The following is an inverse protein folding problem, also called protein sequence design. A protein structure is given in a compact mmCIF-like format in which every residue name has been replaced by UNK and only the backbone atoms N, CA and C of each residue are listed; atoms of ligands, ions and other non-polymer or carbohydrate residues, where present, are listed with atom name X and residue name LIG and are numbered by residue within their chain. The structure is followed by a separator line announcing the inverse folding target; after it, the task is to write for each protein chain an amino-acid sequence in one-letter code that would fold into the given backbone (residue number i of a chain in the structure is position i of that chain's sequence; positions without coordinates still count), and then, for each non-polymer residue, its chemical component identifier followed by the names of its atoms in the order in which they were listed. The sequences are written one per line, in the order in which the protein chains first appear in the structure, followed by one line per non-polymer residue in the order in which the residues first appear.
data_IF_525339964174
#
_entry.id   IF_525339964174
#
_cell.length_a   1.000
_cell.length_b   1.000
_cell.length_c   1.000
_cell.angle_alpha   90.00
_cell.angle_beta   90.00
_cell.angle_gamma   90.00
#
_symmetry.space_group_name_H-M   'P 1'
#
loop_
_entity.id
_entity.type
_entity.pdbx_description
1 polymer ?
#
# COMPACT_ATOMS: atom_id res chain seq x y z
N UNK A 1 0.54 54.90 20.49
CA UNK A 1 -0.62 55.60 20.54
C UNK A 1 -1.35 55.06 18.82
N UNK A 2 -2.36 54.21 18.81
CA UNK A 2 -3.65 53.79 19.40
C UNK A 2 -3.72 52.27 20.10
N UNK A 3 -3.94 52.08 21.26
CA UNK A 3 -4.77 51.28 21.22
C UNK A 3 -6.15 50.80 21.14
N UNK A 4 -6.99 49.52 20.92
CA UNK A 4 -8.29 49.04 21.29
C UNK A 4 -7.94 47.88 21.43
N UNK A 5 -8.38 47.24 22.58
CA UNK A 5 -8.94 46.41 23.25
C UNK A 5 -10.61 46.44 23.67
N UNK A 6 -11.29 45.49 23.36
CA UNK A 6 -12.24 45.25 24.20
C UNK A 6 -13.18 43.70 23.77
N UNK A 7 -12.56 42.67 25.09
CA UNK A 7 -13.36 41.57 24.79
C UNK A 7 -14.93 41.53 25.60
N UNK A 8 -15.60 40.40 24.48
CA UNK A 8 -16.58 40.08 25.98
C UNK A 8 -16.88 38.40 25.67
N UNK A 9 -17.00 37.84 26.32
CA UNK A 9 -17.17 36.13 26.47
C UNK A 9 -18.68 35.96 25.92
N UNK A 10 -18.65 35.02 24.99
CA UNK A 10 -19.65 34.37 25.69
C UNK A 10 -19.75 32.11 25.62
N UNK A 11 -19.31 32.14 26.55
CA UNK A 11 -19.37 30.41 27.23
C UNK A 11 -20.72 29.70 26.48
N UNK A 12 -20.25 28.10 25.80
CA UNK A 12 -21.14 27.40 25.75
C UNK A 12 -20.01 25.95 25.43
N UNK A 13 -20.43 25.03 26.63
CA UNK A 13 -19.79 23.38 27.05
C UNK A 13 -20.43 22.74 26.08
N UNK A 14 -19.42 21.34 26.00
CA UNK A 14 -20.06 20.46 25.80
C UNK A 14 -20.87 20.01 24.08
N UNK A 15 -20.21 18.62 23.67
CA UNK A 15 -19.98 17.50 23.75
C UNK A 15 -19.26 17.07 22.77
N UNK A 16 -18.32 16.07 22.64
CA UNK A 16 -17.70 14.65 22.26
C UNK A 16 -18.05 14.48 20.75
N UNK A 17 -17.07 14.28 20.14
CA UNK A 17 -16.72 12.58 19.56
C UNK A 17 -15.77 12.71 18.55
N UNK A 18 -14.66 12.24 19.05
CA UNK A 18 -13.90 10.92 17.85
C UNK A 18 -13.78 11.11 16.68
N UNK A 19 -12.61 11.16 16.38
CA UNK A 19 -11.90 10.38 15.19
C UNK A 19 -11.70 10.87 13.78
N UNK A 20 -10.60 11.84 13.43
CA UNK A 20 -9.95 11.74 12.18
C UNK A 20 -8.41 10.94 11.98
N UNK A 21 -8.64 9.84 11.44
CA UNK A 21 -7.53 9.26 10.92
C UNK A 21 -8.16 8.64 9.23
N UNK A 22 -7.49 9.18 8.19
CA UNK A 22 -7.56 8.94 6.51
C UNK A 22 -7.32 9.58 5.84
N UNK A 23 -6.18 10.12 5.32
CA UNK A 23 -5.97 11.21 4.58
C UNK A 23 -6.66 10.18 3.44
N UNK A 24 -7.42 11.54 2.21
CA UNK A 24 -7.99 11.15 1.07
C UNK A 24 -7.13 12.13 0.38
N UNK A 25 -6.41 11.23 -0.88
CA UNK A 25 -6.43 12.10 -1.46
C UNK A 25 -7.42 11.90 -3.11
N UNK A 26 -7.64 12.68 -4.29
CA UNK A 26 -8.13 12.78 -5.15
C UNK A 26 -9.89 13.12 -4.85
N UNK A 27 -10.53 14.20 -4.77
CA UNK A 27 -11.79 14.67 -4.73
C UNK A 27 -11.88 15.49 -5.85
N UNK A 28 -12.82 15.31 -7.23
CA UNK A 28 -13.00 16.13 -8.03
C UNK A 28 -13.32 17.48 -7.65
N UNK A 29 -12.42 18.66 -8.09
CA UNK A 29 -12.30 19.94 -8.20
C UNK A 29 -13.73 20.79 -8.80
N UNK A 30 -14.97 20.38 -9.13
CA UNK A 30 -16.03 21.79 -9.65
C UNK A 30 -16.94 21.67 -8.74
N UNK A 31 -16.87 23.03 -8.94
CA UNK A 31 -18.84 23.56 -8.06
C UNK A 31 -19.44 23.26 -8.57
N UNK A 32 -20.84 22.64 -8.10
CA UNK A 32 -21.99 22.45 -9.31
C UNK A 32 -22.04 23.93 -9.01
N UNK A 33 -22.26 24.93 -10.09
CA UNK A 33 -22.73 26.20 -10.59
C UNK A 33 -24.41 26.15 -10.64
N UNK A 34 -25.27 27.02 -10.01
CA UNK A 34 -26.26 26.33 -10.12
C UNK A 34 -26.91 27.50 -11.63
N UNK A 35 -26.44 27.96 -12.52
CA UNK A 35 -26.51 28.50 -13.40
C UNK A 35 -26.02 28.29 -14.87
N UNK A 36 -26.80 28.43 -15.81
CA UNK A 36 -26.51 28.42 -17.40
C UNK A 36 -25.48 28.94 -17.71
N UNK A 37 -23.79 29.09 -17.43
CA UNK A 37 -22.86 29.43 -17.71
C UNK A 37 -22.01 28.70 -17.96
N UNK A 38 -21.27 28.34 -19.33
CA UNK A 38 -20.29 27.21 -19.81
C UNK A 38 -19.46 27.84 -19.30
N UNK A 39 -18.30 26.79 -18.88
CA UNK A 39 -16.75 27.58 -18.77
C UNK A 39 -15.97 26.62 -19.25
N UNK A 40 -15.81 27.70 -20.23
CA UNK A 40 -14.27 26.83 -21.15
C UNK A 40 -12.64 26.20 -20.35
N UNK A 41 -12.46 26.90 -19.13
CA UNK A 41 -11.91 26.35 -18.50
C UNK A 41 -11.91 26.02 -16.93
N UNK A 42 -11.26 25.16 -16.58
CA UNK A 42 -10.81 24.98 -15.19
C UNK A 42 -9.38 24.83 -14.59
N UNK A 43 -9.10 25.52 -13.69
CA UNK A 43 -7.90 25.26 -12.93
C UNK A 43 -7.97 24.46 -11.24
N UNK A 44 -7.37 23.95 -11.17
CA UNK A 44 -6.98 23.50 -9.99
C UNK A 44 -5.89 23.31 -9.89
N UNK A 45 -5.32 24.37 -8.05
CA UNK A 45 -3.91 24.29 -7.47
C UNK A 45 -4.32 23.21 -6.31
N UNK A 46 -2.96 22.00 -6.38
CA UNK A 46 -3.02 21.09 -5.48
C UNK A 46 -1.39 21.30 -5.08
N UNK A 47 -1.54 20.92 -4.10
CA UNK A 47 -0.37 20.79 -2.82
C UNK A 47 -0.41 19.14 -1.83
N UNK A 48 0.69 18.69 -2.67
CA UNK A 48 1.00 17.41 -1.88
C UNK A 48 1.86 17.27 -0.69
N UNK A 49 1.50 16.58 0.43
CA UNK A 49 2.06 16.18 1.54
C UNK A 49 2.76 15.06 1.33
N UNK A 50 3.94 14.67 1.59
CA UNK A 50 4.65 13.29 2.18
C UNK A 50 5.13 13.37 3.19
N UNK A 51 4.86 12.22 3.80
CA UNK A 51 5.88 11.77 5.32
C UNK A 51 6.66 10.47 4.98
N UNK A 52 7.83 10.64 6.11
CA UNK A 52 8.43 9.29 6.16
C UNK A 52 8.95 9.73 7.73
N UNK A 53 9.32 8.37 7.87
CA UNK A 53 9.81 8.36 9.24
C UNK A 53 11.16 7.80 9.66
N UNK A 54 11.54 7.91 10.74
CA UNK A 54 12.93 7.69 11.38
C UNK A 54 13.11 6.94 12.61
N UNK A 55 14.01 5.97 13.18
CA UNK A 55 14.14 5.55 14.05
C UNK A 55 15.70 5.60 14.36
N UNK A 56 16.28 6.50 15.38
CA UNK A 56 17.43 6.03 16.24
C UNK A 56 17.92 5.84 17.28
N UNK A 57 18.56 4.55 17.62
CA UNK A 57 18.68 4.45 18.50
C UNK A 57 20.13 4.56 19.04
N UNK A 58 20.03 5.20 20.28
CA UNK A 58 21.37 5.42 20.91
C UNK A 58 21.58 4.18 22.25
N UNK A 59 22.34 3.84 21.53
CA UNK A 59 22.87 2.65 22.82
C UNK A 59 24.13 3.33 24.38
N UNK A 60 23.58 2.72 25.24
CA UNK A 60 24.91 2.94 26.85
C UNK A 60 24.23 4.44 27.39
N UNK A 61 22.72 4.63 27.24
CA UNK A 61 22.31 6.05 26.85
C UNK A 61 22.65 6.68 28.15
N UNK A 62 22.52 5.77 29.11
CA UNK A 62 22.69 6.14 31.04
C UNK A 62 24.08 7.28 30.67
N UNK A 63 25.59 6.25 30.16
CA UNK A 63 26.54 6.93 29.96
C UNK A 63 27.08 8.53 29.94
N UNK A 64 25.95 8.63 28.94
CA UNK A 64 26.21 10.31 28.82
C UNK A 64 25.41 10.98 29.74
N UNK A 65 25.25 10.74 30.52
CA UNK A 65 24.51 11.06 31.51
C UNK A 65 25.03 11.61 32.60
N UNK A 66 26.15 10.51 32.85
CA UNK A 66 27.16 10.61 33.80
C UNK A 66 28.43 11.19 33.56
N UNK A 67 28.23 11.50 32.35
CA UNK A 67 29.81 12.24 31.93
C UNK A 67 29.93 13.43 32.62
N UNK A 68 31.05 13.77 32.72
CA UNK A 68 31.40 15.28 33.32
C UNK A 68 31.16 16.23 32.86
N UNK A 69 31.06 15.79 31.25
CA UNK A 69 30.75 17.14 30.20
C UNK A 69 29.54 18.07 30.16
N UNK A 70 29.35 19.52 30.57
CA UNK A 70 28.31 19.62 30.52
C UNK A 70 27.23 19.76 29.65
N UNK A 71 27.77 19.95 28.26
CA UNK A 71 26.89 19.84 26.75
C UNK A 71 27.62 18.66 26.09
N UNK A 72 26.68 17.56 25.66
CA UNK A 72 26.78 16.34 24.51
C UNK A 72 25.98 16.56 23.27
N UNK A 73 26.44 17.02 22.67
CA UNK A 73 25.84 16.59 21.42
C UNK A 73 26.20 15.58 20.56
N UNK A 74 25.03 14.78 20.08
CA UNK A 74 24.99 13.64 19.42
C UNK A 74 24.12 13.44 18.70
N UNK A 75 24.70 12.92 18.04
CA UNK A 75 24.32 13.66 16.12
C UNK A 75 24.10 11.80 15.21
N UNK A 76 22.24 11.35 15.00
CA UNK A 76 22.53 10.30 13.76
C UNK A 76 23.12 10.20 12.55
N UNK A 77 23.36 8.89 12.18
CA UNK A 77 23.91 9.19 10.70
C UNK A 77 22.93 9.61 9.58
N UNK A 78 22.91 10.59 8.92
CA UNK A 78 22.40 11.13 8.08
C UNK A 78 21.34 9.95 7.28
N UNK A 79 19.99 10.39 6.72
CA UNK A 79 18.63 9.64 6.44
C UNK A 79 18.11 10.31 5.78
N UNK A 80 17.64 10.04 4.79
CA UNK A 80 16.84 10.35 3.69
C UNK A 80 15.24 9.54 3.23
N UNK A 81 14.33 9.87 2.16
CA UNK A 81 13.05 9.32 2.00
C UNK A 81 13.38 8.34 1.42
N UNK A 82 12.81 6.98 1.53
CA UNK A 82 13.17 5.88 0.53
C UNK A 82 12.77 6.53 -1.30
N UNK A 83 11.60 6.83 -1.25
CA UNK A 83 11.23 7.16 -2.35
C UNK A 83 10.32 9.03 -2.75
N UNK A 84 10.45 9.51 -3.29
CA UNK A 84 9.27 10.40 -4.00
C UNK A 84 10.70 11.80 -4.46
N UNK A 85 10.17 12.66 -4.72
CA UNK A 85 10.32 14.43 -4.81
C UNK A 85 11.30 14.83 -4.18
N UNK A 86 11.46 14.20 -3.33
CA UNK A 86 12.34 14.76 -1.64
C UNK A 86 13.46 13.51 -1.41
N UNK A 87 13.70 11.97 -2.14
CA UNK A 87 14.57 11.67 -2.09
C UNK A 87 15.91 11.65 -1.65
N UNK A 88 16.27 13.04 -2.81
CA UNK A 88 17.84 13.76 -2.82
C UNK A 88 18.28 14.11 -1.53
N UNK A 89 17.00 14.51 -0.43
CA UNK A 89 17.15 15.45 0.91
C UNK A 89 17.98 14.41 1.91
N UNK A 90 19.05 15.03 2.61
CA UNK A 90 19.77 14.18 3.94
C UNK A 90 19.03 15.00 5.08
N UNK A 91 18.88 14.37 6.00
CA UNK A 91 18.81 14.96 7.22
C UNK A 91 19.23 14.20 8.44
N UNK A 92 19.04 14.67 9.59
CA UNK A 92 20.04 13.81 11.21
C UNK A 92 19.38 14.55 12.07
N UNK A 93 19.20 13.61 12.51
CA UNK A 93 18.84 14.22 14.27
C UNK A 93 19.78 14.45 15.36
N UNK A 94 19.76 15.56 15.40
CA UNK A 94 20.45 15.61 17.01
C UNK A 94 19.85 16.04 18.25
N UNK A 95 20.48 15.33 18.96
CA UNK A 95 20.62 15.05 20.34
C UNK A 95 21.26 15.74 21.26
N UNK A 96 21.05 16.80 22.56
CA UNK A 96 21.53 17.31 23.65
C UNK A 96 21.32 16.54 24.55
N UNK A 97 21.73 15.03 25.08
CA UNK A 97 21.01 14.48 26.28
C UNK A 97 20.80 15.26 27.46
N UNK A 98 21.50 16.11 27.89
CA UNK A 98 21.32 17.67 29.25
C UNK A 98 21.23 19.05 28.39
N UNK A 99 20.85 18.78 27.78
CA UNK A 99 20.33 20.42 27.32
C UNK A 99 21.25 20.45 26.26
N UNK A 100 21.11 21.56 25.66
CA UNK A 100 22.00 22.44 24.25
C UNK A 100 22.17 23.55 24.95
N UNK A 101 21.42 24.47 26.21
CA UNK A 101 22.03 26.03 26.71
C UNK A 101 21.84 25.89 28.09
N UNK A 102 22.46 26.79 28.52
CA UNK A 102 22.10 26.31 30.31
C UNK A 102 20.90 26.67 31.01
N UNK A 103 20.27 27.48 30.22
CA UNK A 103 18.49 27.16 30.79
C UNK A 103 17.80 25.84 30.32
N UNK A 104 18.35 24.66 30.01
CA UNK A 104 18.05 23.92 29.70
C UNK A 104 18.62 22.57 30.29
N UNK A 105 19.47 22.72 31.27
CA UNK A 105 20.05 21.97 31.58
C UNK A 105 19.11 20.60 32.47
N UNK A 106 18.16 20.63 33.12
CA UNK A 106 17.50 19.38 33.23
C UNK A 106 16.53 18.70 32.21
N UNK A 107 16.67 18.90 30.89
CA UNK A 107 16.01 18.60 29.76
C UNK A 107 16.95 18.02 29.08
N UNK A 108 16.64 17.19 28.22
CA UNK A 108 17.08 16.45 26.67
C UNK A 108 16.38 17.48 25.35
N UNK A 109 17.49 18.01 25.14
CA UNK A 109 17.18 19.08 23.76
C UNK A 109 16.71 17.92 22.66
N UNK A 110 16.34 18.19 21.45
CA UNK A 110 16.29 17.11 20.55
C UNK A 110 15.52 17.79 19.60
N UNK A 111 16.44 17.97 17.86
CA UNK A 111 16.81 18.84 16.84
C UNK A 111 16.33 18.01 15.58
N UNK A 112 15.95 18.31 14.59
CA UNK A 112 16.31 18.22 13.19
C UNK A 112 16.74 18.62 12.40
N UNK A 113 17.82 18.63 12.11
CA UNK A 113 18.76 19.28 10.68
C UNK A 113 18.61 19.00 9.59
N UNK A 114 18.55 19.49 8.59
CA UNK A 114 18.59 19.36 7.39
C UNK A 114 20.04 19.76 6.93
N UNK A 115 20.32 18.49 6.30
CA UNK A 115 21.82 18.57 6.19
C UNK A 115 22.28 19.40 4.86
N UNK A 116 21.53 17.98 3.87
CA UNK A 116 21.64 18.62 1.67
C UNK A 116 20.03 18.31 1.29
N UNK A 117 20.20 19.24 0.16
CA UNK A 117 19.12 19.18 -0.80
C UNK A 117 18.90 20.17 -1.88
N UNK A 118 18.72 20.52 -2.98
CA UNK A 118 18.81 21.04 -3.36
C UNK A 118 17.97 22.38 -3.84
N UNK A 119 16.95 22.58 -2.84
CA UNK A 119 16.16 23.47 -2.52
C UNK A 119 15.93 23.90 -1.10
N UNK A 120 15.17 24.98 -0.41
CA UNK A 120 14.44 25.11 0.92
C UNK A 120 13.41 24.07 0.72
N UNK A 121 13.41 23.44 1.74
CA UNK A 121 12.33 22.40 2.10
C UNK A 121 11.11 23.13 3.00
N UNK A 122 9.61 23.26 2.82
CA UNK A 122 9.07 23.18 3.68
C UNK A 122 8.35 21.95 4.67
N UNK A 123 8.45 21.87 5.58
CA UNK A 123 8.60 20.98 6.40
C UNK A 123 7.83 21.44 7.72
N UNK A 124 7.38 19.78 8.63
CA UNK A 124 7.08 19.81 9.80
C UNK A 124 7.20 18.48 10.03
N UNK A 125 7.86 18.30 11.82
CA UNK A 125 8.59 17.27 12.54
C UNK A 125 7.83 16.90 13.80
N UNK A 126 7.89 15.74 13.38
CA UNK A 126 6.83 14.74 15.05
C UNK A 126 7.81 14.09 15.76
N UNK A 127 8.48 13.99 16.50
CA UNK A 127 9.12 13.44 17.71
C UNK A 127 8.59 12.52 19.02
N UNK A 128 9.23 11.72 18.97
CA UNK A 128 8.54 10.48 19.93
C UNK A 128 9.49 9.21 20.66
N UNK A 129 9.86 9.39 21.65
CA UNK A 129 10.26 8.41 22.35
C UNK A 129 9.62 6.89 22.05
N UNK A 130 10.25 5.88 22.24
CA UNK A 130 9.46 4.62 22.16
C UNK A 130 10.13 3.77 23.49
N UNK A 131 8.66 3.37 24.27
CA UNK A 131 9.22 2.65 25.47
C UNK A 131 9.17 0.92 24.90
N UNK A 132 9.15 0.29 26.60
CA UNK A 132 10.04 -1.08 26.17
C UNK A 132 9.53 -1.93 25.72
N UNK A 133 8.31 -1.78 25.57
CA UNK A 133 6.74 -2.68 24.29
C UNK A 133 6.95 -2.13 23.25
N UNK A 134 8.14 -1.26 22.68
CA UNK A 134 7.96 -0.69 21.17
C UNK A 134 6.72 0.09 20.93
N UNK A 135 6.31 0.92 21.80
CA UNK A 135 5.05 1.86 21.16
C UNK A 135 5.63 2.94 21.39
N UNK A 136 5.20 4.17 20.69
CA UNK A 136 5.51 5.63 20.75
C UNK A 136 4.65 6.18 22.11
N UNK A 137 5.59 6.67 23.17
CA UNK A 137 5.37 7.55 24.19
C UNK A 137 4.17 9.31 23.13
N UNK A 138 3.87 9.70 23.96
CA UNK A 138 3.07 11.12 23.42
C UNK A 138 3.90 11.85 22.53
N UNK A 139 3.42 11.89 21.01
CA UNK A 139 4.58 12.52 20.34
C UNK A 139 4.26 13.82 20.17
N UNK A 140 5.42 15.06 20.22
CA UNK A 140 5.85 16.10 19.99
C UNK A 140 6.00 16.46 18.76
N UNK A 141 4.93 17.36 18.23
CA UNK A 141 5.10 18.02 17.23
C UNK A 141 5.16 19.45 16.75
N UNK A 142 5.75 20.02 15.75
CA UNK A 142 5.62 21.56 15.23
C UNK A 142 4.47 22.38 15.37
N UNK A 143 4.36 22.81 16.05
CA UNK A 143 3.07 23.88 15.63
C UNK A 143 2.32 24.01 14.55
N UNK A 144 3.28 24.60 13.25
CA UNK A 144 3.40 24.27 12.02
C UNK A 144 4.24 24.19 11.14
N UNK A 145 3.98 24.31 9.57
CA UNK A 145 5.25 24.30 8.98
C UNK A 145 6.21 24.67 8.77
N UNK A 146 7.30 24.51 8.42
CA UNK A 146 8.83 25.81 8.86
C UNK A 146 9.40 25.43 7.46
N UNK A 147 9.69 26.82 6.85
CA UNK A 147 11.17 26.54 5.82
C UNK A 147 12.50 25.60 6.86
N UNK A 148 13.22 24.73 5.84
CA UNK A 148 14.17 24.36 6.88
C UNK A 148 15.03 24.78 5.84
N UNK A 149 16.32 25.19 5.65
CA UNK A 149 17.52 25.78 5.02
C UNK A 149 18.84 24.82 5.24
N UNK A 150 18.92 24.77 4.26
CA UNK A 150 20.62 23.64 4.34
C UNK A 150 21.58 24.17 5.28
N UNK A 151 22.00 22.93 6.08
CA UNK A 151 22.66 23.43 7.55
C UNK A 151 21.61 24.12 9.01
N UNK A 152 20.42 24.04 8.72
CA UNK A 152 19.87 24.29 10.01
C UNK A 152 18.81 23.01 10.04
N UNK A 153 18.77 23.58 11.91
CA UNK A 153 18.46 22.75 12.63
C UNK A 153 16.85 23.59 13.17
N UNK A 154 16.32 22.67 13.67
CA UNK A 154 14.92 22.66 14.35
C UNK A 154 14.34 21.85 15.29
N UNK A 155 13.79 22.25 16.16
CA UNK A 155 13.35 20.95 17.05
C UNK A 155 13.22 21.62 18.76
N UNK A 156 12.95 21.08 19.48
CA UNK A 156 12.78 21.08 21.20
C UNK A 156 13.57 21.26 21.67
N UNK A 157 14.35 22.46 22.52
CA UNK A 157 15.02 22.42 23.22
C UNK A 157 14.55 21.98 24.77
N UNK A 158 13.29 21.89 24.84
CA UNK A 158 13.11 21.45 26.42
C UNK A 158 12.10 20.37 26.12
N UNK A 159 12.89 19.07 25.43
CA UNK A 159 11.85 18.39 24.94
C UNK A 159 11.05 17.36 26.20
N UNK A 160 12.37 16.57 26.66
CA UNK A 160 11.71 15.68 28.10
C UNK A 160 12.46 16.25 29.07
N UNK A 161 11.67 15.90 30.42
CA UNK A 161 12.75 16.46 31.61
C UNK A 161 13.48 15.02 31.99
N UNK A 162 14.45 15.12 32.71
CA UNK A 162 15.53 14.52 32.82
C UNK A 162 15.12 13.54 34.17
N UNK A 163 14.11 14.19 35.37
CA UNK A 163 13.33 13.32 35.97
C UNK A 163 12.43 12.40 35.48
N UNK A 164 11.72 13.06 34.23
CA UNK A 164 10.79 11.75 33.42
C UNK A 164 11.78 11.08 32.78
N UNK A 165 12.85 11.24 32.27
CA UNK A 165 13.70 9.97 31.71
C UNK A 165 14.28 9.06 32.48
N UNK A 166 14.55 9.72 33.88
CA UNK A 166 15.34 8.27 35.38
C UNK A 166 13.68 7.78 35.50
N UNK A 167 12.76 8.14 35.61
CA UNK A 167 11.22 7.84 35.77
C UNK A 167 11.32 6.41 34.57
N UNK A 168 11.32 6.63 33.55
CA UNK A 168 11.61 5.83 32.14
C UNK A 168 12.35 5.10 32.63
N UNK A 169 13.85 4.88 33.36
CA UNK A 169 14.76 3.73 33.05
C UNK A 169 13.45 2.17 33.79
N UNK A 170 12.32 2.34 34.49
CA UNK A 170 11.52 1.42 34.81
C UNK A 170 10.91 0.81 32.78
N UNK A 171 10.43 1.75 32.10
CA UNK A 171 9.64 1.55 31.24
C UNK A 171 9.74 1.85 29.70
N UNK A 172 11.25 2.53 29.51
CA UNK A 172 11.12 3.19 28.23
C UNK A 172 12.75 3.01 27.42
N UNK A 173 13.63 2.54 29.05
CA UNK A 173 15.01 2.49 27.91
C UNK A 173 15.16 0.62 28.34
N UNK A 174 15.08 0.15 27.68
CA UNK A 174 15.51 -1.21 26.36
C UNK A 174 16.62 -1.59 27.04
N UNK A 175 17.39 -1.97 27.79
CA UNK A 175 18.46 -2.63 27.79
C UNK A 175 19.78 -1.13 27.47
N UNK A 176 19.30 -0.52 28.38
CA UNK A 176 20.17 1.16 28.56
C UNK A 176 20.07 1.63 26.51
N UNK A 177 18.98 1.81 26.01
CA UNK A 177 18.81 1.92 24.29
C UNK A 177 17.43 2.61 24.53
N UNK A 178 18.27 4.18 24.15
CA UNK A 178 17.24 5.12 24.06
C UNK A 178 17.03 5.45 22.30
N UNK A 179 15.56 5.03 22.29
CA UNK A 179 14.91 4.98 20.94
C UNK A 179 14.14 6.26 20.80
N UNK A 180 14.86 6.83 19.55
CA UNK A 180 14.06 8.08 19.38
C UNK A 180 13.42 7.98 17.98
N UNK A 181 11.91 8.07 17.82
CA UNK A 181 11.46 8.20 16.87
C UNK A 181 10.74 10.20 16.58
N UNK A 182 10.88 9.70 14.74
CA UNK A 182 10.80 10.94 14.23
C UNK A 182 9.83 10.61 13.31
N UNK A 183 8.35 11.05 12.70
CA UNK A 183 8.09 11.75 11.59
C UNK A 183 8.22 12.94 10.79
N UNK A 184 8.12 13.17 9.50
CA UNK A 184 8.79 14.46 8.91
C UNK A 184 7.78 14.14 7.56
N UNK A 185 6.90 15.49 8.03
CA UNK A 185 6.23 15.69 6.73
C UNK A 185 6.29 16.76 5.68
N UNK A 186 6.88 16.52 4.98
CA UNK A 186 7.10 17.66 3.78
C UNK A 186 6.06 17.72 3.01
N UNK A 187 5.84 19.30 2.49
CA UNK A 187 5.34 20.61 1.73
C UNK A 187 5.59 20.47 0.55
N UNK A 188 5.12 20.05 -0.53
CA UNK A 188 5.74 20.01 -1.93
C UNK A 188 5.07 21.99 -2.00
N UNK A 189 5.65 21.91 -3.40
CA UNK A 189 5.62 23.27 -3.80
C UNK A 189 4.52 23.05 -4.89
N UNK A 190 3.12 24.24 -4.39
CA UNK A 190 1.62 24.19 -5.14
C UNK A 190 2.04 24.29 -6.54
N UNK A 191 1.39 22.99 -7.36
CA UNK A 191 1.23 22.70 -8.59
C UNK A 191 -0.35 23.22 -8.91
N UNK A 192 -0.27 23.95 -9.82
CA UNK A 192 -1.75 24.35 -10.68
C UNK A 192 -1.67 23.49 -12.13
N UNK A 193 -2.73 22.76 -12.10
CA UNK A 193 -3.36 22.08 -13.39
C UNK A 193 -4.46 22.75 -13.73
N UNK A 194 -4.30 23.14 -15.31
CA UNK A 194 -5.28 23.43 -15.92
C UNK A 194 -5.72 22.56 -17.00
N UNK A 195 -7.11 22.43 -16.86
CA UNK A 195 -8.08 21.58 -17.53
C UNK A 195 -9.31 22.30 -18.69
N UNK A 196 -8.53 22.48 -19.90
CA UNK A 196 -10.06 22.83 -21.12
C UNK A 196 -11.19 21.73 -21.10
N UNK A 197 -12.55 22.13 -20.81
CA UNK A 197 -13.55 21.97 -20.67
C UNK A 197 -14.20 21.74 -22.15
N UNK A 198 -14.66 20.99 -22.74
CA UNK A 198 -15.58 20.55 -24.08
C UNK A 198 -16.27 20.14 -23.25
N UNK A 199 -17.51 21.20 -23.56
CA UNK A 199 -19.18 20.51 -23.52
C UNK A 199 -19.85 19.39 -24.34
N UNK A 200 -19.59 18.18 -24.33
CA UNK A 200 -20.87 17.39 -25.08
C UNK A 200 -21.97 17.58 -24.64
N UNK A 201 -22.98 17.37 -25.43
CA UNK A 201 -24.28 17.52 -25.74
C UNK A 201 -25.22 16.95 -24.72
N UNK A 202 -25.85 17.96 -23.57
CA UNK A 202 -26.20 17.40 -22.46
C UNK A 202 -28.01 16.61 -22.76
N UNK A 203 -27.98 16.03 -23.92
CA UNK A 203 -29.00 14.93 -24.10
C UNK A 203 -29.01 13.32 -23.15
N UNK A 204 -28.00 13.25 -22.29
CA UNK A 204 -28.18 11.97 -21.66
C UNK A 204 -26.96 12.21 -20.45
N UNK A 205 -26.96 12.69 -19.81
CA UNK A 205 -25.83 12.99 -18.32
C UNK A 205 -26.56 12.92 -17.16
N UNK A 206 -26.55 11.64 -16.49
CA UNK A 206 -27.09 11.18 -15.34
C UNK A 206 -26.55 12.08 -14.29
N UNK A 207 -26.68 12.21 -13.43
CA UNK A 207 -26.17 12.26 -12.37
C UNK A 207 -25.33 11.65 -10.97
N UNK A 208 -24.37 11.36 -11.25
CA UNK A 208 -23.62 10.60 -10.06
C UNK A 208 -23.28 11.43 -8.91
N UNK A 209 -24.02 11.15 -7.59
CA UNK A 209 -23.56 11.88 -6.21
C UNK A 209 -22.20 11.37 -5.56
N UNK A 210 -21.24 11.54 -6.29
CA UNK A 210 -19.78 10.40 -5.68
C UNK A 210 -19.73 10.48 -4.33
N UNK A 211 -19.91 9.46 -3.96
CA UNK A 211 -19.45 8.88 -2.26
C UNK A 211 -18.02 8.03 -1.73
N UNK A 212 -17.07 9.50 -2.86
CA UNK A 212 -15.68 8.91 -2.85
C UNK A 212 -15.41 7.86 -3.59
N UNK A 213 -13.82 7.15 -3.13
CA UNK A 213 -13.23 6.44 -4.30
C UNK A 213 -14.00 4.76 -3.69
N UNK A 214 -14.65 4.99 -2.63
CA UNK A 214 -15.82 3.45 -1.61
C UNK A 214 -17.27 3.05 -2.69
N UNK A 215 -17.44 4.60 -3.10
CA UNK A 215 -18.42 4.57 -3.48
C UNK A 215 -18.13 4.42 -5.35
N UNK A 216 -17.15 4.83 -5.78
CA UNK A 216 -16.41 4.64 -6.96
C UNK A 216 -16.48 2.93 -7.30
N UNK A 217 -15.82 1.91 -6.03
CA UNK A 217 -15.71 1.05 -6.07
C UNK A 217 -16.89 0.15 -6.04
N UNK A 218 -18.10 0.25 -5.35
CA UNK A 218 -18.69 -0.02 -5.35
C UNK A 218 -19.70 -0.16 -6.58
N UNK A 219 -19.91 1.41 -7.38
CA UNK A 219 -20.66 1.62 -8.71
C UNK A 219 -20.18 1.00 -9.82
N UNK A 220 -18.45 0.35 -9.33
CA UNK A 220 -17.92 -0.56 -10.45
C UNK A 220 -18.51 -1.84 -10.00
N UNK A 221 -18.41 -2.62 -8.70
CA UNK A 221 -18.72 -3.75 -8.48
C UNK A 221 -20.26 -3.77 -8.96
N UNK A 222 -21.72 -3.02 -8.45
CA UNK A 222 -22.69 -2.97 -8.86
C UNK A 222 -22.38 -3.43 -10.39
N UNK A 223 -21.88 -2.19 -11.16
CA UNK A 223 -21.96 -2.89 -12.72
C UNK A 223 -21.41 -4.10 -13.18
N UNK A 224 -20.42 -4.95 -12.61
CA UNK A 224 -20.63 -5.98 -12.60
C UNK A 224 -21.29 -7.35 -12.09
N UNK A 225 -21.95 -7.04 -11.16
CA UNK A 225 -22.85 -7.69 -10.59
C UNK A 225 -24.26 -7.31 -11.25
N UNK A 226 -24.75 -6.11 -11.22
CA UNK A 226 -26.13 -5.72 -11.97
C UNK A 226 -26.39 -5.16 -13.39
N UNK A 227 -25.30 -5.16 -13.91
CA UNK A 227 -25.65 -4.59 -15.40
C UNK A 227 -26.38 -4.80 -16.11
N UNK A 228 -27.90 -4.50 -16.07
CA UNK A 228 -28.71 -5.11 -17.29
C UNK A 228 -28.04 -5.43 -18.29
N UNK A 229 -28.40 -6.07 -19.27
CA UNK A 229 -27.63 -7.12 -20.76
C UNK A 229 -27.84 -5.95 -21.82
N UNK A 230 -28.33 -4.48 -21.45
CA UNK A 230 -27.85 -3.49 -22.33
C UNK A 230 -27.06 -2.60 -21.87
N UNK A 231 -26.29 -2.52 -20.80
CA UNK A 231 -25.10 -1.82 -21.11
C UNK A 231 -23.73 -2.72 -21.18
N UNK A 232 -23.71 -3.65 -20.81
CA UNK A 232 -22.79 -4.96 -21.45
C UNK A 232 -22.33 -5.19 -22.74
N UNK A 233 -20.97 -4.91 -23.48
CA UNK A 233 -20.55 -4.81 -24.95
C UNK A 233 -19.97 -6.02 -24.78
N UNK A 234 -19.75 -7.06 -23.99
CA UNK A 234 -19.31 -8.23 -24.69
C UNK A 234 -18.90 -9.35 -23.31
N UNK A 235 -19.34 -10.29 -23.53
CA UNK A 235 -19.67 -12.24 -23.12
C UNK A 235 -18.44 -12.92 -23.14
N UNK A 236 -18.49 -13.30 -21.74
CA UNK A 236 -16.78 -14.14 -22.23
C UNK A 236 -17.42 -15.72 -21.46
N UNK A 237 -17.59 -16.28 -22.31
CA UNK A 237 -17.73 -17.85 -22.10
C UNK A 237 -16.89 -18.28 -21.50
N UNK A 238 -17.17 -19.57 -20.80
CA UNK A 238 -15.83 -20.56 -20.10
C UNK A 238 -16.89 -21.71 -20.28
N UNK A 239 -15.82 -22.20 -21.44
CA UNK A 239 -16.44 -23.89 -21.60
C UNK A 239 -15.61 -24.71 -20.37
N UNK A 240 -16.61 -25.38 -19.55
CA UNK A 240 -15.73 -26.56 -18.34
C UNK A 240 -15.74 -27.66 -19.50
N UNK A 241 -14.47 -28.30 -19.41
CA UNK A 241 -14.24 -29.66 -19.93
C UNK A 241 -15.12 -30.48 -18.65
N UNK A 242 -15.72 -31.38 -18.92
CA UNK A 242 -16.82 -32.14 -17.80
C UNK A 242 -15.37 -33.15 -17.10
N UNK A 243 -14.90 -32.65 -15.58
CA UNK A 243 -14.24 -34.24 -14.73
C UNK A 243 -14.96 -35.06 -15.34
N UNK A 244 -14.61 -36.28 -15.60
CA UNK A 244 -15.29 -38.02 -15.20
C UNK A 244 -15.02 -37.79 -13.85
N UNK A 245 -16.09 -38.64 -13.57
CA UNK A 245 -17.11 -39.26 -12.70
C UNK A 245 -17.38 -38.09 -11.65
N UNK A 246 -18.81 -37.94 -11.46
CA UNK A 246 -19.74 -38.01 -10.60
C UNK A 246 -20.86 -38.10 -11.19
N UNK A 247 -21.98 -39.21 -10.69
CA UNK A 247 -22.95 -39.52 -11.34
C UNK A 247 -23.91 -38.67 -10.73
N UNK A 248 -25.08 -38.34 -11.37
CA UNK A 248 -26.43 -37.24 -11.67
C UNK A 248 -27.38 -37.36 -10.28
N UNK A 249 -27.52 -36.05 -9.47
CA UNK A 249 -28.15 -36.49 -8.47
C UNK A 249 -29.13 -35.21 -8.78
N UNK A 250 -30.28 -35.57 -9.18
CA UNK A 250 -31.49 -34.52 -9.35
C UNK A 250 -32.48 -33.88 -8.32
N UNK A 251 -32.34 -32.64 -8.39
CA UNK A 251 -33.41 -31.77 -7.28
C UNK A 251 -32.48 -31.60 -6.55
N UNK A 252 -32.55 -30.40 -5.75
CA UNK A 252 -33.64 -28.68 -5.38
C UNK A 252 -32.97 -27.60 -5.14
N UNK A 253 -33.38 -26.45 -5.56
CA UNK A 253 -32.92 -25.12 -4.97
C UNK A 253 -32.38 -24.46 -6.13
N UNK A 254 -32.88 -23.89 -7.02
CA UNK A 254 -32.51 -22.31 -7.41
C UNK A 254 -31.54 -21.32 -7.32
N UNK A 255 -30.54 -21.52 -7.05
CA UNK A 255 -30.01 -20.47 -6.65
C UNK A 255 -27.88 -20.68 -6.45
N UNK A 256 -27.62 -21.54 -7.41
CA UNK A 256 -26.11 -21.66 -8.11
C UNK A 256 -26.04 -22.36 -8.82
N UNK A 257 -26.47 -22.95 -9.72
CA UNK A 257 -26.31 -24.05 -11.05
C UNK A 257 -26.74 -23.26 -12.30
N UNK A 258 -25.55 -22.12 -12.49
CA UNK A 258 -25.67 -22.23 -14.38
C UNK A 258 -24.74 -22.00 -14.79
N UNK A 259 -24.21 -22.35 -15.91
CA UNK A 259 -23.50 -21.77 -17.06
C UNK A 259 -22.60 -20.39 -16.99
N UNK A 260 -21.26 -21.17 -17.70
CA UNK A 260 -20.31 -19.93 -18.04
C UNK A 260 -20.38 -19.02 -18.51
N UNK A 261 -20.87 -18.21 -18.56
CA UNK A 261 -21.24 -16.79 -19.48
C UNK A 261 -20.94 -15.55 -18.53
N UNK A 262 -19.72 -14.56 -18.46
CA UNK A 262 -20.10 -13.62 -18.19
C UNK A 262 -19.83 -12.42 -18.45
N UNK A 263 -21.24 -11.27 -18.30
CA UNK A 263 -21.25 -9.65 -19.30
C UNK A 263 -20.01 -9.04 -19.07
N UNK A 264 -19.45 -8.37 -19.43
CA UNK A 264 -18.52 -7.42 -19.18
C UNK A 264 -18.62 -6.17 -19.96
N UNK A 265 -17.22 -5.14 -19.90
CA UNK A 265 -17.07 -4.06 -20.22
C UNK A 265 -16.48 -3.65 -21.11
N UNK A 266 -15.65 -4.28 -22.76
CA UNK A 266 -14.53 -3.57 -22.87
C UNK A 266 -13.93 -2.52 -22.84
N UNK A 267 -14.19 -1.45 -22.55
CA UNK A 267 -13.71 -0.42 -21.95
C UNK A 267 -12.79 -0.62 -20.97
N UNK A 268 -13.43 -1.23 -19.11
CA UNK A 268 -13.05 -1.63 -18.37
C UNK A 268 -11.98 -2.66 -18.75
N UNK A 269 -12.17 -3.48 -19.48
CA UNK A 269 -10.98 -4.61 -19.31
C UNK A 269 -10.13 -4.11 -20.28
N UNK A 270 -10.28 -3.13 -21.48
CA UNK A 270 -8.87 -2.60 -21.93
C UNK A 270 -8.01 -1.96 -21.23
N UNK A 271 -9.01 -1.45 -20.20
CA UNK A 271 -8.33 -0.15 -19.65
C UNK A 271 -7.26 -0.48 -18.37
N UNK A 272 -7.46 -1.71 -18.02
CA UNK A 272 -7.12 -2.49 -16.69
C UNK A 272 -6.38 -4.19 -17.18
N UNK A 273 -6.18 -4.54 -18.31
CA UNK A 273 -5.69 -5.65 -19.00
C UNK A 273 -4.98 -5.13 -20.27
N UNK A 274 -3.88 -5.05 -20.76
CA UNK A 274 -3.12 -5.07 -21.83
C UNK A 274 -3.63 -5.83 -23.19
N UNK A 275 -3.57 -7.26 -22.28
CA UNK A 275 -4.28 -8.29 -23.27
C UNK A 275 -5.33 -8.18 -23.79
N UNK A 276 -6.30 -7.81 -23.10
CA UNK A 276 -7.67 -7.27 -23.11
C UNK A 276 -7.54 -6.05 -24.25
N UNK A 277 -6.79 -4.94 -24.15
CA UNK A 277 -6.62 -3.75 -24.51
C UNK A 277 -6.04 -4.24 -26.20
N UNK A 278 -4.93 -5.42 -26.20
CA UNK A 278 -5.05 -5.64 -27.39
C UNK A 278 -6.15 -6.68 -28.42
N UNK A 279 -6.78 -7.40 -27.24
CA UNK A 279 -7.59 -8.61 -28.25
C UNK A 279 -8.71 -7.25 -28.57
N UNK A 280 -8.90 -7.03 -27.93
CA UNK A 280 -10.13 -5.24 -28.35
C UNK A 280 -9.61 -4.19 -29.36
N UNK A 281 -8.58 -4.10 -29.76
CA UNK A 281 -8.04 -3.50 -30.80
C UNK A 281 -8.46 -3.85 -32.21
N UNK A 282 -7.99 -3.06 -32.95
CA UNK A 282 -9.06 -3.48 -34.87
C UNK A 282 -8.21 -4.82 -35.11
N UNK A 283 -9.37 -5.46 -36.19
CA UNK A 283 -9.31 -6.54 -36.58
C UNK A 283 -9.21 -8.03 -35.92
N UNK A 284 -9.16 -8.13 -34.63
CA UNK A 284 -9.41 -9.45 -34.05
C UNK A 284 -11.14 -9.92 -34.08
N UNK A 285 -11.02 -11.37 -33.87
CA UNK A 285 -12.13 -11.96 -34.02
C UNK A 285 -13.05 -11.47 -32.44
N UNK A 286 -13.17 -11.86 -31.52
CA UNK A 286 -13.35 -11.13 -29.91
C UNK A 286 -13.65 -9.70 -30.54
N UNK A 287 -13.63 -9.22 -31.03
CA UNK A 287 -13.85 -7.21 -30.78
C UNK A 287 -14.68 -7.33 -32.12
N UNK A 288 -14.65 -8.31 -33.24
CA UNK A 288 -16.35 -8.56 -34.10
C UNK A 288 -16.98 -9.25 -33.69
N UNK A 289 -17.04 -10.12 -33.03
CA UNK A 289 -18.17 -11.37 -32.19
C UNK A 289 -18.69 -10.96 -31.16
N UNK A 290 -18.21 -9.96 -30.06
CA UNK A 290 -18.39 -9.44 -28.99
C UNK A 290 -18.25 -10.58 -27.92
N UNK A 291 -17.45 -11.89 -28.18
CA UNK A 291 -17.99 -12.82 -27.12
C UNK A 291 -16.42 -13.04 -27.42
N UNK A 292 -15.65 -13.66 -25.39
CA UNK A 292 -14.37 -13.84 -25.54
C UNK A 292 -15.06 -15.80 -25.16
N UNK A 293 -14.13 -16.70 -25.34
CA UNK A 293 -14.23 -18.40 -25.33
C UNK A 293 -12.92 -18.42 -24.28
N UNK A 294 -13.16 -18.79 -23.01
CA UNK A 294 -12.13 -19.07 -22.59
C UNK A 294 -12.68 -20.71 -22.07
N UNK A 295 -11.26 -21.53 -22.16
CA UNK A 295 -11.18 -22.72 -22.38
C UNK A 295 -10.29 -23.46 -21.14
N UNK A 296 -9.74 -22.78 -20.83
CA UNK A 296 -8.80 -23.02 -19.44
C UNK A 296 -8.36 -22.50 -18.04
N UNK A 297 -9.51 -21.82 -17.76
CA UNK A 297 -10.04 -21.51 -16.55
C UNK A 297 -11.41 -21.85 -15.64
N UNK A 298 -11.47 -22.30 -14.43
CA UNK A 298 -13.02 -22.29 -14.27
C UNK A 298 -13.80 -20.95 -13.77
N UNK A 299 -14.89 -21.25 -14.14
CA UNK A 299 -16.08 -19.92 -13.65
C UNK A 299 -15.99 -19.32 -12.27
N UNK A 300 -14.92 -20.17 -11.52
CA UNK A 300 -14.73 -18.97 -10.10
C UNK A 300 -13.57 -18.31 -10.10
N UNK A 301 -12.41 -18.73 -11.36
CA UNK A 301 -11.06 -17.57 -11.02
C UNK A 301 -11.30 -16.92 -12.12
N UNK A 302 -12.63 -16.97 -13.20
CA UNK A 302 -13.11 -15.61 -14.06
C UNK A 302 -13.29 -14.91 -13.60
N UNK A 303 -14.21 -15.33 -12.66
CA UNK A 303 -15.52 -14.31 -11.63
C UNK A 303 -14.32 -13.36 -10.63
N UNK A 304 -13.27 -14.22 -9.93
CA UNK A 304 -12.35 -13.59 -8.92
C UNK A 304 -11.44 -12.29 -10.23
N UNK A 305 -10.74 -12.94 -11.60
CA UNK A 305 -10.55 -12.42 -12.00
C UNK A 305 -11.24 -10.43 -12.71
N UNK A 306 -12.44 -10.73 -12.34
CA UNK A 306 -13.63 -9.56 -13.07
C UNK A 306 -13.47 -8.50 -11.83
N UNK A 307 -14.37 -9.52 -10.39
CA UNK A 307 -13.91 -8.71 -9.40
C UNK A 307 -12.69 -7.81 -9.21
N UNK A 308 -11.72 -8.27 -9.26
CA UNK A 308 -10.15 -7.48 -9.17
C UNK A 308 -9.85 -6.12 -10.30
N UNK A 309 -10.93 -6.76 -11.86
CA UNK A 309 -10.24 -6.02 -12.94
C UNK A 309 -11.37 -4.34 -12.67
N UNK A 310 -12.95 -4.98 -12.11
CA UNK A 310 -13.66 -3.61 -11.45
C UNK A 310 -13.66 -2.85 -10.20
N UNK A 311 -13.09 -3.87 -8.97
CA UNK A 311 -12.94 -3.08 -8.05
C UNK A 311 -11.53 -3.03 -7.69
N UNK A 312 -10.26 -3.67 -8.31
CA UNK A 312 -8.86 -3.43 -7.34
C UNK A 312 -8.72 -4.54 -6.44
N UNK A 313 -9.91 -5.13 -5.73
CA UNK A 313 -9.49 -5.99 -4.48
C UNK A 313 -10.42 -7.41 -5.35
N UNK A 314 -9.92 -8.85 -4.37
CA UNK A 314 -10.26 -9.85 -4.75
C UNK A 314 -10.75 -9.90 -3.05
N UNK A 315 -12.09 -10.75 -2.55
CA UNK A 315 -12.08 -10.78 -1.63
C UNK A 315 -12.09 -12.25 -0.80
N UNK A 316 -11.78 -13.47 -1.57
CA UNK A 316 -11.28 -14.78 -1.45
C UNK A 316 -10.32 -15.13 -2.66
N UNK A 317 -8.74 -14.46 -2.30
CA UNK A 317 -7.70 -15.18 -3.01
C UNK A 317 -7.40 -16.58 -2.53
N UNK A 318 -7.39 -17.10 -1.51
CA UNK A 318 -7.31 -18.40 -0.78
C UNK A 318 -7.94 -19.97 -1.27
N UNK A 319 -8.91 -19.90 -2.34
CA UNK A 319 -9.88 -21.03 -3.14
C UNK A 319 -9.23 -21.23 -4.03
N UNK A 320 -8.52 -20.87 -4.38
CA UNK A 320 -8.02 -20.64 -6.36
C UNK A 320 -6.21 -20.21 -6.39
N UNK A 321 -5.62 -20.10 -5.51
CA UNK A 321 -4.15 -18.80 -5.64
C UNK A 321 -3.82 -19.10 -6.54
N UNK A 322 -3.32 -20.55 -7.23
CA UNK A 322 -2.63 -20.86 -8.29
C UNK A 322 -2.89 -20.69 -9.62
N UNK A 323 -4.55 -21.24 -9.36
CA UNK A 323 -5.06 -20.43 -10.97
C UNK A 323 -5.16 -19.29 -11.16
N UNK A 324 -5.53 -18.60 -10.03
CA UNK A 324 -5.28 -17.08 -9.44
C UNK A 324 -4.00 -16.11 -10.40
N UNK A 325 -2.96 -17.18 -9.64
CA UNK A 325 -2.20 -16.66 -10.32
C UNK A 325 -1.40 -16.35 -11.67
N UNK A 326 -1.97 -18.07 -12.24
CA UNK A 326 -1.77 -17.90 -13.39
C UNK A 326 -2.72 -17.02 -14.24
N UNK A 327 -4.03 -17.46 -14.21
CA UNK A 327 -4.70 -15.90 -14.97
C UNK A 327 -4.39 -14.58 -14.98
N UNK A 328 -3.80 -13.76 -13.56
CA UNK A 328 -3.27 -12.81 -13.58
C UNK A 328 -2.46 -12.70 -14.20
N UNK A 329 -1.25 -13.43 -14.20
CA UNK A 329 0.15 -13.30 -15.55
C UNK A 329 -0.32 -13.60 -16.78
N UNK A 330 -1.25 -14.14 -17.05
CA UNK A 330 -1.41 -14.60 -18.69
C UNK A 330 -2.49 -13.33 -19.03
N UNK A 331 -3.16 -12.98 -18.25
CA UNK A 331 -3.90 -11.36 -18.65
C UNK A 331 -3.39 -10.02 -18.27
N UNK A 332 -1.57 -10.04 -17.54
CA UNK A 332 -0.82 -9.10 -17.26
C UNK A 332 -1.35 -8.13 -16.05
N UNK A 333 -2.32 -9.03 -15.41
CA UNK A 333 -2.63 -8.34 -14.35
C UNK A 333 -2.01 -8.16 -13.03
N UNK A 334 -0.60 -7.19 -13.07
CA UNK A 334 0.63 -6.81 -12.04
C UNK A 334 0.60 -7.24 -10.88
N UNK A 335 -0.58 -6.56 -10.14
CA UNK A 335 -0.80 -6.22 -8.63
C UNK A 335 -1.66 -7.63 -8.42
N UNK A 336 -3.04 -7.68 -8.88
CA UNK A 336 -3.54 -9.23 -8.71
C UNK A 336 -2.21 -10.57 -9.09
N UNK A 337 -1.18 -10.71 -9.43
CA UNK A 337 -0.25 -11.28 -9.58
C UNK A 337 0.54 -11.42 -8.50
N UNK A 338 1.28 -10.14 -7.95
CA UNK A 338 1.77 -9.83 -6.90
C UNK A 338 1.09 -10.29 -5.42
N UNK A 339 -0.59 -9.98 -5.28
CA UNK A 339 -1.13 -10.31 -4.54
C UNK A 339 -1.36 -12.11 -4.19
N UNK A 340 -1.66 -12.40 -5.49
CA UNK A 340 -2.11 -14.23 -5.47
C UNK A 340 -0.44 -14.67 -5.30
N UNK A 341 0.92 -14.46 -5.40
CA UNK A 341 1.85 -14.64 -4.88
C UNK A 341 2.35 -14.39 -3.60
N UNK A 342 2.03 -13.31 -3.47
CA UNK A 342 2.23 -13.56 -1.54
C UNK A 342 1.43 -14.52 -0.78
N UNK A 343 -0.25 -14.42 -1.52
CA UNK A 343 -1.01 -15.66 -0.84
C UNK A 343 -0.28 -17.58 -0.55
N UNK A 344 0.22 -17.29 -2.05
CA UNK A 344 0.85 -18.48 -2.38
C UNK A 344 2.16 -18.91 -1.46
N UNK A 345 2.97 -17.94 -1.49
CA UNK A 345 4.16 -17.70 -0.09
C UNK A 345 3.85 -18.09 0.85
N UNK A 346 2.13 -17.87 1.36
CA UNK A 346 1.92 -18.24 2.88
C UNK A 346 1.24 -19.21 3.15
N UNK A 347 0.59 -20.19 1.92
CA UNK A 347 0.01 -21.46 1.60
C UNK A 347 0.54 -22.75 1.58
N UNK A 348 2.03 -22.39 1.29
CA UNK A 348 3.50 -23.11 1.05
C UNK A 348 3.20 -24.35 2.30
N UNK A 349 2.66 -25.64 1.91
CA UNK A 349 2.59 -27.01 2.59
C UNK A 349 3.41 -28.43 2.13
N UNK A 350 3.92 -29.15 2.91
CA UNK A 350 4.28 -30.70 2.13
C UNK A 350 3.82 -30.86 0.62
N UNK A 351 2.15 -30.89 0.31
CA UNK A 351 1.55 -31.37 -0.52
C UNK A 351 1.44 -30.57 -1.54
N UNK A 352 1.68 -29.11 -1.09
CA UNK A 352 1.35 -28.22 -2.79
C UNK A 352 2.82 -27.47 -2.95
N UNK A 353 3.79 -27.83 -2.18
CA UNK A 353 5.63 -27.32 -2.38
C UNK A 353 6.43 -27.64 -3.33
N UNK A 354 5.71 -28.59 -4.23
CA UNK A 354 6.11 -29.24 -5.60
C UNK A 354 5.42 -28.61 -6.58
N UNK A 355 4.02 -28.47 -6.67
CA UNK A 355 3.04 -27.41 -7.49
C UNK A 355 3.68 -26.18 -7.56
N UNK A 356 3.82 -25.42 -6.52
CA UNK A 356 4.61 -23.67 -6.45
C UNK A 356 5.58 -23.87 -6.82
N UNK A 357 6.38 -24.76 -6.41
CA UNK A 357 8.13 -24.98 -7.20
C UNK A 357 8.10 -24.68 -8.83
N UNK A 358 7.31 -25.63 -9.45
CA UNK A 358 7.27 -25.90 -10.70
C UNK A 358 6.23 -24.17 -11.52
N UNK A 359 5.67 -23.81 -10.68
CA UNK A 359 4.80 -22.88 -10.92
C UNK A 359 5.78 -21.54 -11.03
N UNK A 360 6.57 -21.68 -9.86
CA UNK A 360 7.53 -20.11 -9.83
C UNK A 360 8.87 -20.56 -10.86
N UNK A 361 8.90 -21.36 -11.31
CA UNK A 361 10.06 -21.66 -12.04
C UNK A 361 9.20 -21.27 -14.08
N UNK A 362 7.86 -21.84 -14.18
CA UNK A 362 7.48 -21.57 -15.33
C UNK A 362 7.17 -19.88 -15.62
N UNK A 363 6.68 -19.23 -14.19
CA UNK A 363 6.34 -18.06 -14.62
C UNK A 363 8.03 -16.93 -14.12
N UNK A 364 9.05 -17.56 -13.87
CA UNK A 364 10.37 -17.12 -13.96
C UNK A 364 10.30 -16.41 -12.64
N UNK A 365 9.65 -16.66 -11.57
CA UNK A 365 9.02 -16.12 -9.78
C UNK A 365 10.83 -16.52 -9.39
N UNK A 366 11.83 -15.64 -8.99
CA UNK A 366 12.84 -15.86 -8.55
C UNK A 366 12.37 -16.07 -7.03
N UNK A 367 11.50 -14.99 -6.21
CA UNK A 367 11.65 -15.08 -4.92
C UNK A 367 10.88 -16.01 -4.39
N UNK A 368 9.40 -16.57 -5.11
CA UNK A 368 8.25 -17.58 -5.20
C UNK A 368 9.74 -19.18 -4.81
N UNK A 369 10.19 -18.72 -6.37
CA UNK A 369 10.99 -20.00 -6.45
C UNK A 369 12.15 -20.35 -4.80
N UNK A 370 12.82 -19.32 -4.82
CA UNK A 370 13.89 -19.21 -3.45
C UNK A 370 13.13 -19.93 -2.26
N UNK A 371 12.09 -19.24 -1.82
CA UNK A 371 11.36 -19.07 -0.87
C UNK A 371 10.53 -20.65 -0.60
N UNK A 372 10.37 -21.71 -1.19
CA UNK A 372 9.57 -22.93 -2.01
C UNK A 372 10.45 -23.90 -1.38
N UNK A 373 12.11 -23.74 -2.39
CA UNK A 373 13.21 -24.36 -2.00
C UNK A 373 13.57 -24.02 -0.77
N UNK A 374 13.42 -23.35 0.09
CA UNK A 374 14.31 -23.34 1.79
C UNK A 374 12.72 -24.15 2.24
N UNK A 375 11.78 -24.03 2.13
CA UNK A 375 11.10 -24.71 2.60
C UNK A 375 11.01 -26.45 2.66
N UNK A 376 11.34 -26.33 1.05
CA UNK A 376 11.81 -28.10 0.86
C UNK A 376 13.32 -28.56 1.48
N UNK A 377 13.66 -27.83 1.82
CA UNK A 377 15.67 -27.92 2.08
C UNK A 377 15.45 -27.90 3.43
N UNK A 378 14.72 -26.98 3.97
CA UNK A 378 14.32 -26.81 5.52
C UNK A 378 13.60 -28.21 6.77
N UNK A 379 13.68 -29.13 6.18
CA UNK A 379 13.50 -30.29 6.84
C UNK A 379 11.83 -31.11 6.10
N UNK A 380 11.79 -30.49 5.05
CA UNK A 380 10.45 -31.55 4.85
C UNK A 380 10.92 -32.36 3.41
N UNK A 381 11.96 -32.22 2.84
CA UNK A 381 12.42 -32.96 2.36
C UNK A 381 11.75 -34.85 1.63
N UNK A 382 12.26 -35.39 3.32
CA UNK A 382 11.58 -36.79 3.35
C UNK A 382 10.48 -36.63 3.37
N UNK A 383 9.62 -36.18 3.12
CA UNK A 383 7.96 -35.88 3.67
C UNK A 383 7.39 -35.42 2.21
N UNK A 384 8.38 -34.95 1.59
CA UNK A 384 7.70 -34.16 0.25
C UNK A 384 7.96 -35.02 -0.90
N UNK A 385 9.21 -35.96 -1.01
CA UNK A 385 9.81 -36.95 -1.70
C UNK A 385 8.90 -38.10 -1.89
N UNK A 386 8.02 -38.57 -1.31
CA UNK A 386 6.39 -39.62 -0.94
C UNK A 386 5.52 -38.56 -1.62
N UNK A 387 4.90 -37.84 -1.82
CA UNK A 387 3.86 -37.09 -2.15
C UNK A 387 3.84 -37.11 -3.42
N UNK A 388 2.53 -37.52 -4.22
CA UNK A 388 2.33 -37.48 -5.08
C UNK A 388 2.68 -36.34 -6.56
N UNK A 389 2.86 -35.30 -5.53
CA UNK A 389 3.14 -34.00 -6.48
C UNK A 389 4.49 -33.79 -7.23
N UNK A 390 5.28 -34.64 -5.95
CA UNK A 390 6.74 -34.78 -6.04
C UNK A 390 7.41 -35.25 -7.51
N UNK A 391 6.46 -37.07 -7.37
CA UNK A 391 7.09 -37.59 -8.31
C UNK A 391 6.09 -37.52 -9.70
N UNK A 392 5.48 -36.58 -9.73
CA UNK A 392 4.80 -35.74 -10.92
C UNK A 392 5.99 -35.07 -11.42
N UNK A 393 6.64 -33.79 -10.51
CA UNK A 393 7.05 -32.73 -11.07
C UNK A 393 8.30 -33.76 -11.23
N UNK A 394 8.94 -34.98 -10.74
CA UNK A 394 10.26 -35.28 -10.97
C UNK A 394 10.14 -35.95 -12.81
N UNK A 395 9.13 -36.78 -13.10
CA UNK A 395 8.59 -37.34 -13.99
C UNK A 395 8.62 -35.95 -15.29
N UNK A 396 8.41 -34.71 -15.17
CA UNK A 396 8.28 -33.25 -15.95
C UNK A 396 9.34 -32.76 -16.13
N UNK A 397 10.10 -32.33 -15.10
CA UNK A 397 11.11 -31.43 -15.03
C UNK A 397 12.57 -31.84 -14.40
N UNK A 398 13.47 -32.47 -14.89
CA UNK A 398 14.46 -33.51 -14.01
C UNK A 398 15.40 -32.55 -13.47
N UNK A 399 15.91 -31.01 -14.34
CA UNK A 399 16.62 -30.24 -13.91
C UNK A 399 16.75 -29.70 -12.74
N UNK A 400 15.45 -29.59 -12.30
CA UNK A 400 14.91 -28.45 -11.25
C UNK A 400 15.20 -29.45 -10.05
N UNK A 401 14.83 -30.80 -10.12
CA UNK A 401 15.32 -31.82 -9.16
C UNK A 401 16.76 -31.55 -8.85
N UNK A 402 17.95 -31.33 -9.69
CA UNK A 402 19.18 -31.09 -9.60
C UNK A 402 19.32 -29.35 -8.58
N UNK A 403 18.54 -29.11 -9.05
CA UNK A 403 18.67 -27.45 -8.37
C UNK A 403 18.03 -27.58 -6.82
N UNK A 404 17.40 -28.44 -6.56
CA UNK A 404 16.65 -28.76 -5.23
C UNK A 404 17.96 -29.32 -4.37
N UNK A 405 18.45 -30.61 -5.36
CA UNK A 405 19.46 -31.29 -4.93
C UNK A 405 20.71 -30.24 -4.66
N UNK A 406 21.20 -29.13 -5.60
CA UNK A 406 22.05 -28.69 -5.55
C UNK A 406 21.85 -27.82 -4.01
N UNK A 407 20.94 -26.99 -3.59
CA UNK A 407 20.49 -26.40 -2.93
C UNK A 407 20.83 -27.27 -1.51
N UNK A 408 20.33 -28.65 -1.12
CA UNK A 408 20.84 -29.35 -0.08
C UNK A 408 22.07 -29.78 -0.03
N UNK A 409 22.88 -29.61 -0.74
CA UNK A 409 24.63 -29.21 -0.34
C UNK A 409 25.31 -27.94 -0.49
N UNK A 410 24.40 -27.17 -0.07
CA UNK A 410 25.09 -25.92 0.09
C UNK A 410 24.55 -25.30 2.01
N UNK A 411 24.25 -26.51 2.96
CA UNK A 411 23.96 -26.77 4.07
C UNK A 411 25.06 -27.55 4.76
#
# INVERSE_FOLDING_TARGET
MYNTVIKSSSSLSLASNESASGGTSNSNFLPNMRNDYSLDSVCCTKRTLHSFSHMWIVENFSSYLEDPEPIICLSSSPFSPVSGVSAATQWRLVCYPKGNYGASSNYMSIFLEYIKGERDIKAKAEYSLVNRKCELTEMRKDAQFSVYKCGNSRGFINYVKYDTLTLLENDTLDDDKLKIYVRITIMDDAITEETKYQEFDDAESINFTTRGLEGLVRDFSQLLIHSPSKMSDIKIKVNTIPSHNSHPIESVDDSNSSTGTFSAHKLILAARSPVFAAMFSNCTLENTTNTIEINDLRPETIQSMLEYIYTGKVNDIKKSTVELYRCADKYQLEDLRLQAEMALMSSISIDTSAEILLLADQHHSKDLKSRVIQFIVGGNLKAITQTEGWHKYVACIPDLVTEVIQATTLE
#
